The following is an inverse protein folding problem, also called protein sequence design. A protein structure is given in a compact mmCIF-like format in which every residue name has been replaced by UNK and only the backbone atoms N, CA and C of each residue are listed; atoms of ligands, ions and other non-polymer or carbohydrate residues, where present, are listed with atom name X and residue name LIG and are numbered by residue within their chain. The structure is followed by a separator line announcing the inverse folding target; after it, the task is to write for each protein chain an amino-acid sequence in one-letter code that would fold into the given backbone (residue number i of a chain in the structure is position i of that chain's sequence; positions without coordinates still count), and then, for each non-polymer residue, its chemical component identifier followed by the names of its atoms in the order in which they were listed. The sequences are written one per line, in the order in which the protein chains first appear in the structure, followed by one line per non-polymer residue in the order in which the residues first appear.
data_IF_133137771104
#
_entry.id   IF_133137771104
#
_cell.length_a   1.000
_cell.length_b   1.000
_cell.length_c   1.000
_cell.angle_alpha   90.00
_cell.angle_beta   90.00
_cell.angle_gamma   90.00
#
_symmetry.space_group_name_H-M   'P 1'
#
loop_
_entity.id
_entity.type
_entity.pdbx_description
1 polymer ?
#
# COMPACT_ATOMS: atom_id res chain seq x y z
N UNK A 1 42.95 -12.22 -19.34
CA UNK A 1 41.79 -13.36 -19.32
C UNK A 1 42.19 -14.25 -18.13
N UNK A 2 41.07 -13.44 -17.07
CA UNK A 2 41.05 -14.81 -15.88
C UNK A 2 39.38 -14.15 -15.52
N UNK A 3 38.63 -15.03 -15.57
CA UNK A 3 37.26 -15.01 -15.30
C UNK A 3 36.65 -14.74 -13.62
N UNK A 4 35.59 -14.23 -13.40
CA UNK A 4 34.75 -14.96 -12.50
C UNK A 4 34.31 -13.76 -11.22
N UNK A 5 33.14 -13.72 -11.37
CA UNK A 5 32.96 -13.07 -9.63
C UNK A 5 31.43 -12.17 -9.89
N UNK A 6 30.63 -12.37 -10.34
CA UNK A 6 29.36 -11.31 -10.73
C UNK A 6 28.38 -12.39 -9.17
N UNK A 7 28.62 -11.90 -7.99
CA UNK A 7 27.95 -12.12 -7.06
C UNK A 7 26.45 -11.96 -7.43
N UNK A 8 25.61 -12.92 -7.59
CA UNK A 8 24.77 -12.96 -8.16
C UNK A 8 23.47 -12.37 -6.84
N UNK A 9 22.91 -10.98 -7.61
CA UNK A 9 21.62 -10.42 -7.05
C UNK A 9 20.98 -10.86 -7.35
N UNK A 10 20.48 -12.02 -6.27
CA UNK A 10 18.84 -12.37 -6.35
C UNK A 10 18.04 -11.49 -6.47
N UNK A 11 17.31 -10.76 -7.74
CA UNK A 11 16.52 -9.89 -7.58
C UNK A 11 15.33 -10.70 -7.21
N UNK A 12 14.89 -9.87 -5.93
CA UNK A 12 13.61 -10.08 -5.42
C UNK A 12 12.62 -10.15 -6.48
N UNK A 13 11.98 -10.70 -7.06
CA UNK A 13 11.06 -10.85 -8.07
C UNK A 13 9.32 -10.19 -7.28
N UNK A 14 9.72 -9.01 -7.46
CA UNK A 14 8.63 -8.04 -6.82
C UNK A 14 7.84 -7.99 -8.00
N UNK A 15 6.46 -8.53 -7.60
CA UNK A 15 5.11 -8.70 -8.25
C UNK A 15 4.80 -10.73 -9.06
N UNK A 16 4.94 -11.37 -7.96
CA UNK A 16 4.55 -13.09 -8.51
C UNK A 16 3.03 -13.08 -9.36
N UNK A 17 2.93 -11.84 -10.09
CA UNK A 17 1.80 -11.95 -10.75
C UNK A 17 1.97 -10.40 -12.19
N UNK A 18 1.93 -10.74 -12.54
CA UNK A 18 2.08 -9.08 -13.92
C UNK A 18 1.00 -8.33 -13.54
N UNK A 19 0.92 -6.80 -13.74
CA UNK A 19 0.37 -6.12 -13.40
C UNK A 19 -0.91 -5.90 -14.80
N UNK A 20 -2.06 -5.50 -14.50
CA UNK A 20 -3.31 -5.23 -14.94
C UNK A 20 -3.42 -4.00 -15.27
N UNK A 21 -3.03 -3.73 -16.76
CA UNK A 21 -3.32 -1.78 -16.72
C UNK A 21 -4.95 -1.63 -16.21
N UNK A 22 -5.52 -2.12 -16.56
CA UNK A 22 -7.06 -2.04 -15.83
C UNK A 22 -7.06 -1.75 -14.90
N UNK A 23 -6.52 -2.48 -13.95
CA UNK A 23 -6.72 -2.19 -11.82
C UNK A 23 -6.01 -0.71 -11.62
N UNK A 24 -7.10 -0.65 -10.72
CA UNK A 24 -6.48 1.30 -10.15
C UNK A 24 -5.29 0.88 -9.49
N UNK A 25 -4.22 2.08 -9.44
CA UNK A 25 -3.37 2.12 -8.87
C UNK A 25 -3.43 3.12 -7.55
N UNK A 26 -3.37 3.02 -6.24
CA UNK A 26 -3.61 3.66 -4.92
C UNK A 26 -2.05 4.26 -4.27
N UNK A 27 -1.73 5.08 -3.72
CA UNK A 27 -0.76 4.99 -2.89
C UNK A 27 -0.81 5.90 -1.52
N UNK A 28 0.72 5.17 -0.84
CA UNK A 28 0.08 6.23 0.44
C UNK A 28 1.66 7.12 0.63
N UNK A 29 1.48 8.01 1.07
CA UNK A 29 2.72 9.35 1.71
C UNK A 29 3.02 8.87 2.75
N UNK A 30 4.24 7.85 3.35
CA UNK A 30 4.14 7.55 4.73
C UNK A 30 5.37 8.49 5.21
N UNK A 31 4.96 8.81 6.34
CA UNK A 31 5.84 9.58 7.54
C UNK A 31 6.32 8.62 8.92
N UNK A 32 7.74 8.72 9.01
CA UNK A 32 7.88 8.01 10.41
C UNK A 32 8.52 9.20 11.30
N UNK A 33 7.69 9.30 12.04
CA UNK A 33 7.66 10.46 13.15
C UNK A 33 7.34 11.91 12.33
N UNK A 34 8.21 12.59 12.31
CA UNK A 34 7.93 14.05 11.18
C UNK A 34 9.07 13.81 10.09
N UNK A 35 9.63 12.46 9.99
CA UNK A 35 10.42 12.81 8.53
C UNK A 35 9.80 12.03 7.32
N UNK A 36 9.88 12.35 6.37
CA UNK A 36 8.80 11.67 5.19
C UNK A 36 10.04 10.12 4.96
N UNK A 37 8.89 8.95 4.68
CA UNK A 37 9.81 8.11 4.07
C UNK A 37 9.58 7.53 3.12
N UNK A 38 8.77 8.07 2.36
CA UNK A 38 8.49 7.92 0.89
C UNK A 38 6.94 7.18 0.04
N UNK A 39 6.69 6.72 -0.82
CA UNK A 39 5.08 6.29 -1.29
C UNK A 39 5.27 4.94 -1.65
N UNK A 40 4.57 4.46 -1.00
CA UNK A 40 3.56 3.31 -1.31
C UNK A 40 2.98 2.79 -2.22
N UNK A 41 3.21 2.37 -3.75
CA UNK A 41 1.94 2.08 -4.62
C UNK A 41 1.87 0.74 -4.75
N UNK A 42 0.12 0.85 -4.69
CA UNK A 42 -0.61 -0.56 -4.50
C UNK A 42 -1.50 -0.74 -5.62
N UNK A 43 -1.15 -1.50 -6.52
CA UNK A 43 -2.17 -2.28 -7.24
C UNK A 43 -3.61 -2.80 -6.60
N UNK A 44 -4.49 -2.35 -6.83
CA UNK A 44 -5.90 -3.41 -6.68
C UNK A 44 -6.73 -3.99 -7.57
N UNK A 45 -6.84 -4.77 -7.05
CA UNK A 45 -7.22 -6.31 -8.04
C UNK A 45 -8.55 -6.35 -8.04
N UNK A 46 -9.13 -5.21 -8.77
CA UNK A 46 -10.57 -4.66 -9.40
C UNK A 46 -11.23 -5.99 -9.91
N UNK A 47 -10.42 -6.70 -10.37
CA UNK A 47 -10.13 -8.22 -11.81
C UNK A 47 -10.56 -9.26 -11.17
N UNK A 48 -9.95 -9.63 -9.28
CA UNK A 48 -10.22 -10.58 -8.96
C UNK A 48 -11.55 -10.16 -7.32
N UNK A 49 -11.41 -9.23 -6.96
CA UNK A 49 -11.89 -8.53 -5.32
C UNK A 49 -12.52 -7.21 -6.10
N UNK A 50 -13.67 -7.03 -6.94
CA UNK A 50 -13.98 -6.24 -7.14
C UNK A 50 -14.66 -4.68 -6.02
N UNK A 51 -15.04 -5.38 -5.10
CA UNK A 51 -15.91 -4.91 -3.93
C UNK A 51 -14.99 -4.38 -2.98
N UNK A 52 -14.08 -5.08 -2.58
CA UNK A 52 -12.96 -5.22 -1.88
C UNK A 52 -12.11 -4.04 -2.52
N UNK A 53 -11.47 -4.10 -3.66
CA UNK A 53 -10.96 -2.92 -4.33
C UNK A 53 -11.68 -1.44 -4.34
N UNK A 54 -12.90 -1.67 -4.69
CA UNK A 54 -13.64 0.22 -4.91
C UNK A 54 -13.80 0.27 -3.87
N UNK A 55 -13.97 -0.50 -2.37
CA UNK A 55 -14.08 -0.04 -0.71
C UNK A 55 -12.29 0.54 -0.79
N UNK A 56 -11.54 -0.35 -1.04
CA UNK A 56 -10.41 0.60 -0.42
C UNK A 56 -10.16 1.46 -1.46
N UNK A 57 -10.51 1.96 -2.63
CA UNK A 57 -10.02 2.92 -3.53
C UNK A 57 -10.68 4.29 -3.09
N UNK A 58 -12.18 3.77 -2.20
CA UNK A 58 -12.61 4.41 -2.24
C UNK A 58 -12.31 5.52 -0.97
N UNK A 59 -11.63 5.18 0.18
CA UNK A 59 -10.96 5.91 1.69
C UNK A 59 -9.26 5.65 1.20
N UNK A 60 -9.14 5.61 0.02
CA UNK A 60 -7.48 5.91 -0.43
C UNK A 60 -7.82 7.95 -0.91
N UNK A 61 -8.78 7.59 -1.69
CA UNK A 61 -9.25 8.66 -2.12
C UNK A 61 -10.01 9.96 -1.31
N UNK A 62 -10.87 9.16 -0.78
CA UNK A 62 -11.57 10.10 0.42
C UNK A 62 -12.68 10.98 0.08
N UNK A 63 -13.62 9.99 -1.38
CA UNK A 63 -14.62 9.82 -1.73
C UNK A 63 -15.56 9.48 -0.74
N UNK A 64 -15.42 8.50 0.21
CA UNK A 64 -16.29 7.83 0.89
C UNK A 64 -16.75 8.72 1.78
N UNK A 65 -18.11 8.99 2.89
CA UNK A 65 -18.39 10.31 3.63
C UNK A 65 -19.01 9.57 4.64
N UNK A 66 -18.96 9.71 5.65
CA UNK A 66 -20.07 9.23 6.80
C UNK A 66 -20.18 10.14 7.74
N UNK A 67 -21.58 10.17 7.83
CA UNK A 67 -22.25 11.91 8.50
C UNK A 67 -21.67 13.09 7.92
N UNK A 68 -21.61 12.97 6.46
CA UNK A 68 -21.11 14.29 5.86
C UNK A 68 -19.99 14.34 5.63
N UNK A 69 -19.11 13.92 6.07
CA UNK A 69 -17.33 13.92 6.38
C UNK A 69 -16.71 13.42 5.65
N UNK A 70 -15.38 13.42 5.07
CA UNK A 70 -14.70 12.60 4.18
C UNK A 70 -14.45 12.01 5.16
N UNK A 71 -14.52 10.21 5.23
CA UNK A 71 -13.20 9.32 5.84
C UNK A 71 -12.66 8.36 5.02
N UNK A 72 -11.19 8.01 5.35
CA UNK A 72 -10.31 7.65 4.51
C UNK A 72 -8.88 7.19 5.18
N UNK A 73 -7.96 7.00 4.88
CA UNK A 73 -6.68 6.23 5.25
C UNK A 73 -5.56 7.59 5.52
N UNK A 74 -5.99 8.76 5.29
CA UNK A 74 -5.29 10.18 5.33
C UNK A 74 -5.03 10.40 6.64
N UNK A 75 -4.22 10.28 7.31
CA UNK A 75 -3.97 10.79 9.11
C UNK A 75 -3.50 9.39 9.41
N UNK A 76 -4.03 8.19 9.06
CA UNK A 76 -3.94 7.01 9.56
C UNK A 76 -2.55 6.46 10.22
N UNK A 77 -2.63 6.02 11.05
CA UNK A 77 -1.49 5.33 11.82
C UNK A 77 -1.27 4.03 11.31
N UNK A 78 0.15 3.70 11.63
CA UNK A 78 0.37 2.08 11.24
C UNK A 78 0.44 1.57 12.95
N UNK A 79 -1.07 0.97 13.41
CA UNK A 79 -1.06 1.05 14.78
C UNK A 79 -0.70 -0.51 15.13
N UNK A 80 -0.02 -1.12 14.72
CA UNK A 80 0.70 -3.03 14.54
C UNK A 80 1.92 -3.12 13.22
N UNK A 81 3.02 -3.05 13.73
CA UNK A 81 4.28 -3.28 13.26
C UNK A 81 5.07 -4.68 13.63
N UNK A 82 4.79 -5.56 12.99
CA UNK A 82 5.58 -6.83 13.84
C UNK A 82 6.82 -7.37 12.39
N UNK A 83 7.87 -7.26 12.90
CA UNK A 83 9.15 -7.46 12.01
C UNK A 83 9.21 -8.93 11.39
N UNK A 84 9.33 -8.55 10.01
CA UNK A 84 9.55 -10.15 8.94
C UNK A 84 8.38 -10.39 8.94
N UNK A 85 6.93 -9.55 9.37
CA UNK A 85 5.56 -10.56 9.29
C UNK A 85 5.16 -9.41 8.43
N UNK A 86 4.48 -8.37 9.53
CA UNK A 86 3.81 -7.44 8.39
C UNK A 86 3.62 -6.24 9.28
N UNK A 87 2.20 -5.32 8.41
CA UNK A 87 2.29 -3.94 9.13
C UNK A 87 0.61 -4.12 8.34
N UNK A 88 0.16 -3.14 10.08
CA UNK A 88 -0.96 -2.64 9.69
C UNK A 88 -1.24 -1.52 10.22
N UNK A 89 -2.47 -1.41 9.31
CA UNK A 89 -2.70 0.26 9.15
C UNK A 89 -4.47 0.35 8.88
N UNK A 90 -5.22 1.59 8.71
CA UNK A 90 -6.41 1.39 8.43
C UNK A 90 -7.64 2.01 9.24
N UNK A 91 -6.95 1.70 10.38
CA UNK A 91 -8.23 2.10 11.47
C UNK A 91 -8.29 3.67 11.64
N UNK A 92 -9.19 4.00 11.01
CA UNK A 92 -9.69 5.51 10.86
C UNK A 92 -10.95 6.21 12.31
N UNK A 93 -11.22 5.06 12.77
CA UNK A 93 -12.19 5.57 13.88
C UNK A 93 -11.78 5.00 15.27
N UNK A 94 -11.12 4.43 15.53
CA UNK A 94 -10.56 4.03 16.89
C UNK A 94 -8.70 4.82 17.07
N UNK A 95 -8.24 4.40 16.09
CA UNK A 95 -6.60 4.40 15.62
C UNK A 95 -6.55 5.80 15.08
N UNK A 96 -6.82 6.95 15.35
CA UNK A 96 -6.98 8.45 14.73
C UNK A 96 -6.09 9.49 15.73
#
# INVERSE_FOLDING_TARGET
MASGGEGGAGGVEWHGRPPNPKNPIVFFDLTIGSTPAGRIKMELFVDIAPKTAENFRQLCTGEYRKAGLPVGYKGCQFHRVIKDFMIQAGDFVKGA
#
